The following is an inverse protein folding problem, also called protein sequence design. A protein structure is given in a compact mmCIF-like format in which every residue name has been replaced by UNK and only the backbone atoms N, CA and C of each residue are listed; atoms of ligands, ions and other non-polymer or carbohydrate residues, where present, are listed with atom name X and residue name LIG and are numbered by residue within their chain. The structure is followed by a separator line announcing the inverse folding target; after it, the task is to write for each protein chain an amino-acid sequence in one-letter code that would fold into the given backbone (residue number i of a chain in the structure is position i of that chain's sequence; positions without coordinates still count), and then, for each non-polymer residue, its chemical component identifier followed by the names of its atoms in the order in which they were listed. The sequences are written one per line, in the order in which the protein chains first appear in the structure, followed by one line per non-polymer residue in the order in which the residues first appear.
data_IF_205890374227
#
_entry.id   IF_205890374227
#
_cell.length_a   1.000
_cell.length_b   1.000
_cell.length_c   1.000
_cell.angle_alpha   90.00
_cell.angle_beta   90.00
_cell.angle_gamma   90.00
#
_symmetry.space_group_name_H-M   'P 1'
#
loop_
_entity.id
_entity.type
_entity.pdbx_description
1 polymer ?
#
# COMPACT_ATOMS: atom_id res chain seq x y z
N UNK A 1 4.54 78.94 -52.92
CA UNK A 1 5.22 77.78 -52.56
C UNK A 1 4.40 77.34 -51.66
N UNK A 2 3.50 75.95 -52.11
CA UNK A 2 2.60 75.31 -51.40
C UNK A 2 3.50 74.55 -50.54
N UNK A 3 3.43 74.61 -49.28
CA UNK A 3 4.08 73.63 -48.45
C UNK A 3 2.92 72.30 -48.12
N UNK A 4 2.92 71.01 -48.58
CA UNK A 4 2.67 69.71 -48.08
C UNK A 4 3.10 69.48 -46.77
N UNK A 5 2.19 68.71 -46.04
CA UNK A 5 2.17 68.30 -44.64
C UNK A 5 2.00 66.25 -45.56
N UNK A 6 3.13 66.10 -45.18
CA UNK A 6 2.64 64.49 -45.49
C UNK A 6 2.48 63.65 -43.68
N UNK A 7 1.54 63.42 -44.15
CA UNK A 7 1.05 62.26 -42.73
C UNK A 7 1.97 61.25 -43.24
N UNK A 8 2.41 60.43 -42.12
CA UNK A 8 3.14 59.41 -42.25
C UNK A 8 1.60 58.69 -41.29
N UNK A 9 1.55 57.55 -41.90
CA UNK A 9 0.34 56.34 -41.25
C UNK A 9 1.42 55.58 -40.51
N UNK A 10 1.32 55.82 -39.40
CA UNK A 10 1.72 54.24 -38.49
C UNK A 10 0.91 53.37 -38.68
N UNK A 11 1.47 52.28 -39.31
CA UNK A 11 0.89 51.32 -39.42
C UNK A 11 0.94 50.33 -37.71
N UNK A 12 -0.12 50.33 -37.05
CA UNK A 12 0.57 49.52 -35.96
C UNK A 12 -0.04 47.95 -36.39
N UNK A 13 1.40 47.44 -36.62
CA UNK A 13 0.98 45.60 -36.37
C UNK A 13 0.31 45.03 -35.53
N UNK A 14 -0.89 44.96 -35.47
CA UNK A 14 -0.93 44.18 -34.04
C UNK A 14 -0.47 43.11 -33.98
N UNK A 15 0.24 42.66 -33.19
CA UNK A 15 0.72 41.35 -33.16
C UNK A 15 0.42 40.53 -32.33
N UNK A 16 -0.74 39.45 -33.31
CA UNK A 16 -1.49 38.59 -32.27
C UNK A 16 0.18 37.88 -31.51
N UNK A 17 -0.12 37.93 -30.11
CA UNK A 17 0.24 37.22 -28.91
C UNK A 17 -0.37 36.43 -29.28
N UNK A 18 0.44 34.92 -29.65
CA UNK A 18 -0.23 33.43 -29.84
C UNK A 18 -0.19 33.01 -28.42
N UNK A 19 -0.94 33.25 -27.75
CA UNK A 19 -1.01 32.70 -26.20
C UNK A 19 -0.64 31.24 -25.60
N UNK A 20 0.63 31.10 -25.78
CA UNK A 20 1.20 29.77 -25.66
C UNK A 20 0.48 29.16 -24.49
N UNK A 21 -0.43 27.63 -25.27
CA UNK A 21 -1.60 26.83 -25.08
C UNK A 21 -0.81 26.26 -23.65
N UNK A 22 -1.07 27.16 -22.59
CA UNK A 22 -0.54 26.26 -21.43
C UNK A 22 -1.43 24.94 -21.49
N UNK A 23 0.11 23.83 -21.13
CA UNK A 23 -0.31 22.76 -22.05
C UNK A 23 -1.47 22.81 -20.55
N UNK A 24 -2.81 21.80 -20.71
CA UNK A 24 -3.56 21.95 -19.33
C UNK A 24 -2.91 20.72 -18.46
N UNK A 25 -3.07 21.59 -17.18
CA UNK A 25 -2.64 20.69 -16.01
C UNK A 25 -3.37 18.68 -16.32
N UNK A 26 -2.46 17.89 -16.25
CA UNK A 26 -3.17 15.94 -15.92
C UNK A 26 -2.48 15.63 -14.66
N UNK A 27 -4.10 14.87 -13.94
CA UNK A 27 -4.96 14.66 -14.16
C UNK A 27 -6.14 15.61 -14.93
N UNK A 28 -6.79 16.10 -15.72
CA UNK A 28 -8.01 16.82 -15.73
C UNK A 28 -8.94 16.39 -14.50
N UNK A 29 -9.78 17.72 -14.49
CA UNK A 29 -10.81 18.00 -13.42
C UNK A 29 -11.94 16.32 -13.57
N UNK A 30 -11.94 16.11 -14.77
CA UNK A 30 -12.89 15.20 -15.00
C UNK A 30 -12.23 13.48 -14.44
N UNK A 31 -11.74 13.50 -14.39
CA UNK A 31 -10.15 12.47 -14.21
C UNK A 31 -10.34 12.32 -12.74
N UNK A 32 -9.79 13.77 -12.02
CA UNK A 32 -10.02 14.06 -10.47
C UNK A 32 -11.03 13.16 -10.20
N UNK A 33 -12.30 13.78 -10.74
CA UNK A 33 -14.03 13.59 -10.16
C UNK A 33 -14.20 11.74 -10.38
N UNK A 34 -13.55 11.62 -11.51
CA UNK A 34 -13.78 9.71 -11.87
C UNK A 34 -13.04 9.28 -10.79
N UNK A 35 -11.72 9.61 -10.03
CA UNK A 35 -10.56 9.26 -9.02
C UNK A 35 -11.46 9.30 -7.70
N UNK A 36 -11.80 10.10 -7.24
CA UNK A 36 -12.81 10.22 -6.24
C UNK A 36 -13.88 9.61 -5.83
N UNK A 37 -15.45 9.56 -7.31
CA UNK A 37 -16.97 8.93 -7.21
C UNK A 37 -16.41 7.90 -8.14
N UNK A 38 -15.61 7.51 -8.45
CA UNK A 38 -15.65 6.04 -9.68
C UNK A 38 -16.12 4.69 -8.85
N UNK A 39 -16.17 3.77 -9.39
CA UNK A 39 -16.38 2.22 -9.04
C UNK A 39 -15.00 1.95 -9.71
N UNK A 40 -14.31 1.00 -8.49
CA UNK A 40 -13.48 -0.29 -9.09
C UNK A 40 -14.18 -1.06 -9.43
N UNK A 41 -13.31 -2.05 -10.40
CA UNK A 41 -14.08 -3.26 -11.05
C UNK A 41 -12.97 -4.47 -10.57
N UNK A 42 -11.39 -4.36 -10.40
CA UNK A 42 -10.51 -5.38 -9.88
C UNK A 42 -9.78 -5.26 -11.38
N UNK A 43 -8.31 -5.97 -11.44
CA UNK A 43 -7.86 -5.97 -11.84
C UNK A 43 -8.19 -6.52 -13.39
N UNK A 44 -8.97 -7.70 -13.10
CA UNK A 44 -9.48 -8.85 -14.17
C UNK A 44 -10.07 -8.20 -15.08
N UNK A 45 -11.21 -7.09 -15.19
CA UNK A 45 -11.73 -5.93 -15.94
C UNK A 45 -10.65 -5.70 -16.85
N UNK A 46 -9.47 -5.57 -16.49
CA UNK A 46 -8.53 -4.92 -17.46
C UNK A 46 -8.15 -5.76 -18.70
N UNK A 47 -7.84 -6.92 -18.09
CA UNK A 47 -7.71 -8.14 -18.92
C UNK A 47 -7.77 -7.70 -20.76
N UNK A 48 -9.18 -7.96 -20.48
CA UNK A 48 -9.51 -8.04 -22.25
C UNK A 48 -8.98 -7.18 -23.22
N UNK A 49 -8.81 -5.61 -22.63
CA UNK A 49 -8.29 -4.65 -23.74
C UNK A 49 -6.60 -4.51 -23.33
N UNK A 50 -6.01 -5.33 -21.98
CA UNK A 50 -4.98 -4.73 -21.76
C UNK A 50 -3.99 -5.99 -21.34
N UNK A 51 -4.25 -6.95 -22.06
CA UNK A 51 -3.53 -8.72 -22.09
C UNK A 51 -2.22 -8.59 -21.48
N UNK A 52 -1.59 -7.63 -22.19
CA UNK A 52 0.14 -7.61 -22.79
C UNK A 52 0.74 -7.10 -20.95
N UNK A 53 -0.14 -6.18 -20.72
CA UNK A 53 0.69 -5.47 -19.52
C UNK A 53 -0.22 -5.98 -18.13
N UNK A 54 -2.02 -6.48 -18.51
CA UNK A 54 -2.06 -7.30 -17.22
C UNK A 54 -1.06 -8.82 -17.12
N UNK A 55 -0.46 -9.11 -18.49
CA UNK A 55 0.33 -10.67 -18.19
C UNK A 55 1.82 -10.42 -17.18
N UNK A 56 1.87 -9.31 -18.00
CA UNK A 56 2.81 -8.76 -16.83
C UNK A 56 3.06 -8.35 -15.53
N UNK A 57 1.84 -7.49 -15.00
CA UNK A 57 1.58 -7.81 -13.82
C UNK A 57 1.08 -8.60 -12.83
N UNK A 58 0.40 -9.71 -13.58
CA UNK A 58 -0.96 -10.49 -12.75
C UNK A 58 1.31 -11.73 -12.00
N UNK A 59 2.04 -11.37 -12.67
CA UNK A 59 3.06 -12.39 -11.67
C UNK A 59 3.76 -11.68 -11.03
N UNK A 60 3.50 -10.22 -10.96
CA UNK A 60 4.59 -9.17 -10.36
C UNK A 60 4.21 -9.14 -8.69
N UNK A 61 5.22 -8.61 -7.78
CA UNK A 61 5.25 -9.03 -6.46
C UNK A 61 3.88 -7.97 -5.80
N UNK A 62 3.33 -6.93 -6.83
CA UNK A 62 2.15 -6.42 -6.55
C UNK A 62 0.89 -7.52 -5.88
N UNK A 63 1.04 -8.26 -7.18
CA UNK A 63 -0.10 -8.97 -6.47
C UNK A 63 0.18 -10.11 -5.14
N UNK A 64 1.25 -9.93 -4.83
CA UNK A 64 1.78 -11.22 -3.94
C UNK A 64 1.60 -10.54 -2.56
N UNK A 65 1.27 -9.20 -2.26
CA UNK A 65 0.66 -8.54 -1.15
C UNK A 65 -0.70 -9.46 -0.08
N UNK A 66 -1.14 -9.85 -0.38
CA UNK A 66 -2.59 -10.12 -0.41
C UNK A 66 -2.76 -11.20 -1.22
N UNK A 67 -3.12 -12.40 -0.55
CA UNK A 67 -4.41 -13.75 -1.35
C UNK A 67 -4.97 -14.27 -0.59
N UNK A 68 -6.19 -14.60 -1.09
CA UNK A 68 -7.42 -15.50 -0.36
C UNK A 68 -6.73 -16.63 0.40
N UNK A 69 -7.46 -17.70 1.34
CA UNK A 69 -6.64 -18.62 1.78
C UNK A 69 -8.12 -19.60 1.60
N UNK A 70 -8.03 -20.70 2.05
CA UNK A 70 -9.10 -21.77 1.98
C UNK A 70 -10.31 -22.07 2.24
N UNK A 71 -10.56 -20.79 3.32
CA UNK A 71 -12.02 -20.76 3.78
C UNK A 71 -12.61 -19.69 3.24
N UNK A 72 -12.20 -19.07 2.14
CA UNK A 72 -13.07 -18.98 0.60
C UNK A 72 -13.08 -19.65 -0.35
N UNK A 73 -12.01 -19.95 -0.54
CA UNK A 73 -12.12 -21.07 -1.68
C UNK A 73 -11.25 -22.23 -1.57
N UNK A 74 -11.53 -23.10 -1.64
CA UNK A 74 -10.68 -24.63 -1.76
C UNK A 74 -9.25 -24.49 -2.88
N UNK A 75 -8.95 -23.71 -3.92
CA UNK A 75 -8.07 -23.72 -4.38
C UNK A 75 -7.53 -22.93 -4.24
N UNK A 76 -7.47 -22.02 -2.81
CA UNK A 76 -6.75 -21.43 -2.31
C UNK A 76 -5.65 -21.93 -1.64
N UNK A 77 -6.01 -23.02 -1.40
CA UNK A 77 -4.43 -24.08 -0.41
C UNK A 77 -3.35 -23.42 -1.40
N UNK A 78 -3.99 -23.80 -2.58
CA UNK A 78 -2.05 -23.54 -3.47
C UNK A 78 -1.30 -22.06 -2.82
N UNK A 79 -1.87 -21.12 -2.20
CA UNK A 79 -1.12 -19.69 -1.73
C UNK A 79 -0.79 -20.21 -1.02
N UNK A 80 -0.96 -21.15 0.18
CA UNK A 80 0.03 -21.70 1.45
C UNK A 80 1.31 -22.73 1.32
N UNK A 81 2.24 -22.26 1.07
CA UNK A 81 3.45 -22.81 1.19
C UNK A 81 3.31 -24.44 0.98
N UNK A 82 3.95 -25.27 0.83
CA UNK A 82 4.04 -26.52 0.93
C UNK A 82 4.04 -27.68 2.30
N UNK A 83 5.38 -26.64 2.64
CA UNK A 83 6.01 -27.49 4.01
C UNK A 83 5.09 -27.15 4.85
N UNK A 84 4.38 -26.12 4.71
CA UNK A 84 3.38 -25.25 5.76
C UNK A 84 2.56 -26.04 5.71
N UNK A 85 1.51 -26.15 5.00
CA UNK A 85 0.51 -27.42 4.42
C UNK A 85 1.04 -29.03 5.32
N UNK A 86 2.25 -29.34 4.90
CA UNK A 86 2.49 -30.52 5.50
C UNK A 86 2.63 -30.16 6.78
N UNK A 87 3.10 -29.51 7.19
CA UNK A 87 3.69 -29.44 8.69
C UNK A 87 2.48 -28.95 9.70
N UNK A 88 1.42 -28.00 9.08
CA UNK A 88 0.51 -27.70 9.94
C UNK A 88 0.18 -28.39 11.22
N UNK A 89 0.25 -29.31 11.78
CA UNK A 89 -0.13 -30.03 12.81
C UNK A 89 0.67 -29.37 14.36
N UNK A 90 2.16 -29.50 13.41
CA UNK A 90 3.14 -28.89 14.73
C UNK A 90 3.37 -27.47 14.68
N UNK A 91 2.97 -27.13 13.84
CA UNK A 91 3.21 -24.99 14.27
C UNK A 91 2.21 -24.81 15.10
N UNK A 92 2.42 -23.43 15.31
CA UNK A 92 2.06 -23.01 16.92
C UNK A 92 0.72 -22.05 16.56
N UNK A 93 -0.39 -22.43 15.51
CA UNK A 93 -1.43 -21.69 14.99
C UNK A 93 -2.52 -20.79 16.02
N UNK A 94 -2.31 -20.27 16.82
CA UNK A 94 -2.57 -19.85 17.75
C UNK A 94 -2.69 -17.91 17.04
N UNK A 95 -4.09 -17.72 17.26
CA UNK A 95 -4.46 -16.35 16.68
C UNK A 95 -4.24 -14.72 18.17
N UNK A 96 -3.55 -13.84 17.55
CA UNK A 96 -3.66 -12.81 18.14
C UNK A 96 -4.93 -12.03 18.44
N UNK A 97 -5.03 -11.59 19.43
CA UNK A 97 -6.55 -11.26 19.94
C UNK A 97 -6.92 -9.77 20.26
N UNK A 98 -5.90 -9.52 21.22
CA UNK A 98 -6.02 -8.13 21.98
C UNK A 98 -4.59 -7.66 22.71
N UNK A 99 -4.40 -6.39 22.97
CA UNK A 99 -3.37 -5.92 23.32
C UNK A 99 -4.01 -6.22 24.95
N UNK A 100 -3.44 -6.10 25.68
CA UNK A 100 -3.74 -6.14 26.95
C UNK A 100 -2.68 -4.99 27.65
N UNK A 101 -1.71 -4.64 27.28
CA UNK A 101 -0.57 -3.50 27.86
C UNK A 101 0.03 -3.11 26.54
N UNK A 102 1.08 -2.46 26.85
CA UNK A 102 2.13 -2.22 25.90
C UNK A 102 3.11 -3.18 25.37
N UNK A 103 3.10 -4.01 26.18
CA UNK A 103 4.42 -5.36 26.55
C UNK A 103 3.37 -6.86 26.51
N UNK A 104 2.17 -6.82 26.74
CA UNK A 104 1.19 -7.89 26.31
C UNK A 104 0.47 -8.26 25.86
N UNK A 105 0.14 -9.23 24.80
CA UNK A 105 -1.61 -9.32 24.65
C UNK A 105 -1.96 -11.08 24.72
N UNK A 106 -3.10 -11.15 24.43
CA UNK A 106 -3.82 -12.00 24.31
C UNK A 106 -3.95 -12.92 22.85
N UNK A 107 -3.52 -14.31 23.53
CA UNK A 107 -3.20 -14.87 22.30
C UNK A 107 -4.10 -16.28 22.44
N UNK A 108 -4.94 -16.99 21.34
CA UNK A 108 -6.07 -17.66 21.68
C UNK A 108 -5.60 -18.97 22.08
N UNK A 109 -5.89 -20.05 23.15
CA UNK A 109 -5.34 -21.11 23.49
C UNK A 109 -5.81 -22.07 22.32
N UNK A 110 -6.86 -22.11 21.89
CA UNK A 110 -7.27 -22.66 20.26
C UNK A 110 -6.50 -22.65 19.45
N UNK A 111 -6.04 -23.70 18.49
CA UNK A 111 -5.23 -23.72 17.26
C UNK A 111 -6.07 -23.66 16.06
N UNK A 112 -5.86 -22.85 14.98
CA UNK A 112 -6.58 -23.38 14.06
C UNK A 112 -6.38 -24.04 13.49
N UNK A 113 -6.90 -24.47 11.99
CA UNK A 113 -6.61 -25.39 11.14
C UNK A 113 -6.18 -24.42 9.65
N UNK A 114 -5.46 -25.19 8.94
CA UNK A 114 -5.07 -23.83 7.88
C UNK A 114 -6.10 -23.74 6.91
N UNK A 115 -7.21 -24.82 7.07
CA UNK A 115 -8.38 -24.87 5.92
C UNK A 115 -9.36 -23.24 6.75
N UNK A 116 -8.99 -22.99 8.18
CA UNK A 116 -9.61 -21.94 8.48
C UNK A 116 -9.42 -20.45 8.19
N UNK A 117 -8.11 -20.73 7.34
CA UNK A 117 -7.12 -19.28 7.01
C UNK A 117 -7.86 -18.38 5.66
N UNK A 118 -8.37 -17.44 5.74
CA UNK A 118 -9.07 -16.71 5.30
C UNK A 118 -8.68 -15.68 4.07
N UNK A 119 -6.97 -15.18 4.57
CA UNK A 119 -6.34 -14.15 4.06
C UNK A 119 -4.99 -14.70 4.48
N UNK A 120 -4.20 -14.63 3.37
CA UNK A 120 -2.76 -14.31 3.09
C UNK A 120 -1.83 -13.13 3.26
N UNK A 121 -1.36 -12.55 3.76
CA UNK A 121 -0.49 -11.61 3.73
C UNK A 121 1.23 -12.01 3.54
N UNK A 122 1.84 -11.74 2.37
CA UNK A 122 2.97 -11.89 1.41
C UNK A 122 2.97 -13.18 0.79
N UNK A 123 3.87 -13.46 0.38
CA UNK A 123 4.25 -14.85 -0.99
C UNK A 123 5.43 -14.84 -1.07
N UNK A 124 6.53 -13.52 -1.04
CA UNK A 124 7.57 -13.90 -1.50
C UNK A 124 8.90 -14.28 -0.75
N UNK A 125 8.54 -13.60 0.84
CA UNK A 125 9.76 -13.35 1.68
C UNK A 125 9.13 -14.07 2.90
N UNK A 126 7.90 -14.03 3.16
CA UNK A 126 7.15 -14.57 4.27
C UNK A 126 5.64 -14.59 4.22
N UNK A 127 4.93 -15.41 4.84
CA UNK A 127 3.90 -15.68 4.53
C UNK A 127 2.79 -15.44 6.24
N UNK A 128 1.99 -14.93 6.31
CA UNK A 128 1.06 -14.78 7.67
C UNK A 128 -0.09 -15.06 7.07
N UNK A 129 -0.73 -15.53 8.49
CA UNK A 129 -2.04 -16.13 7.85
C UNK A 129 -2.98 -15.60 8.47
N UNK A 130 -4.65 -15.33 8.18
CA UNK A 130 -5.35 -14.88 9.65
C UNK A 130 -6.53 -15.70 9.02
N UNK A 131 -7.08 -15.79 10.51
CA UNK A 131 -8.58 -16.56 10.39
C UNK A 131 -10.07 -15.35 10.88
N UNK A 132 -10.43 -15.66 10.99
CA UNK A 132 -11.61 -15.18 11.07
C UNK A 132 -11.85 -14.97 12.24
N UNK A 133 -12.27 -13.95 13.40
CA UNK A 133 -12.71 -13.86 14.98
C UNK A 133 -13.50 -12.79 14.70
N UNK A 134 -14.79 -13.51 15.69
CA UNK A 134 -16.29 -12.91 15.76
C UNK A 134 -16.24 -11.97 17.14
N UNK A 135 -15.07 -11.69 18.03
CA UNK A 135 -15.36 -11.14 18.68
C UNK A 135 -15.87 -12.16 20.47
N UNK A 136 -15.81 -13.02 19.97
CA UNK A 136 -16.76 -13.92 21.50
C UNK A 136 -15.53 -14.25 22.48
N UNK A 137 -15.86 -14.45 23.32
CA UNK A 137 -15.05 -14.86 24.74
C UNK A 137 -14.26 -16.35 24.11
N UNK A 138 -13.15 -16.50 24.81
CA UNK A 138 -12.13 -17.78 24.61
C UNK A 138 -11.11 -17.98 25.38
N UNK A 139 -10.39 -18.94 25.78
CA UNK A 139 -9.60 -19.48 26.57
C UNK A 139 -8.23 -18.41 25.81
N UNK A 140 -7.63 -18.03 26.76
CA UNK A 140 -6.38 -17.19 25.74
C UNK A 140 -5.28 -17.63 26.86
N UNK A 141 -3.59 -17.69 26.11
CA UNK A 141 -2.36 -17.43 26.68
C UNK A 141 -2.32 -16.13 26.80
N UNK A 142 -1.43 -15.32 27.58
CA UNK A 142 -0.52 -14.08 27.73
C UNK A 142 0.65 -14.32 26.98
N UNK A 143 0.75 -13.72 25.85
CA UNK A 143 2.33 -13.62 25.32
C UNK A 143 2.97 -11.95 25.56
N UNK A 144 4.05 -11.96 25.79
CA UNK A 144 4.93 -10.91 26.23
C UNK A 144 6.23 -10.80 25.42
N UNK A 145 6.31 -9.41 25.37
CA UNK A 145 8.05 -8.76 24.36
C UNK A 145 8.67 -7.94 25.84
N UNK A 146 9.77 -8.58 25.91
CA UNK A 146 10.69 -7.37 27.24
C UNK A 146 10.87 -6.24 26.94
N UNK A 147 11.25 -5.47 25.79
CA UNK A 147 11.71 -4.17 25.14
C UNK A 147 10.29 -3.91 24.65
N UNK A 148 9.10 -4.05 24.11
CA UNK A 148 7.98 -3.61 23.29
C UNK A 148 8.21 -3.70 22.31
N UNK A 149 8.95 -4.77 21.46
CA UNK A 149 10.07 -5.50 20.57
C UNK A 149 9.20 -6.31 19.83
N UNK A 150 9.46 -7.10 18.75
CA UNK A 150 8.30 -7.57 17.73
C UNK A 150 8.79 -8.86 18.13
N UNK A 151 9.90 -9.61 19.28
CA UNK A 151 9.92 -10.40 19.79
C UNK A 151 9.29 -10.84 20.28
N UNK A 152 8.12 -11.66 20.73
CA UNK A 152 7.40 -11.67 21.63
C UNK A 152 7.26 -13.75 22.03
N UNK A 153 7.24 -13.62 23.04
CA UNK A 153 7.63 -15.24 24.12
C UNK A 153 5.78 -15.44 24.61
N UNK A 154 5.12 -16.38 24.26
CA UNK A 154 3.84 -16.99 24.90
C UNK A 154 3.74 -18.13 25.73
N UNK A 155 3.47 -17.63 27.14
CA UNK A 155 3.28 -18.55 28.03
C UNK A 155 2.12 -19.05 28.13
N UNK A 156 2.63 -20.25 27.69
CA UNK A 156 1.42 -21.42 27.94
C UNK A 156 1.43 -22.54 29.35
N UNK A 157 1.48 -22.14 29.88
CA UNK A 157 1.83 -22.54 31.49
C UNK A 157 0.36 -22.75 31.89
N UNK A 158 -0.50 -21.45 31.67
CA UNK A 158 -1.70 -20.89 32.36
C UNK A 158 -2.26 -20.53 31.32
N UNK A 159 -4.10 -21.09 31.47
CA UNK A 159 -4.91 -20.18 30.54
C UNK A 159 -5.72 -18.63 31.28
N UNK A 160 -6.26 -17.95 30.95
CA UNK A 160 -6.99 -16.94 31.32
C UNK A 160 -8.31 -17.03 30.88
N UNK A 161 -9.79 -16.40 30.92
CA UNK A 161 -10.52 -16.12 30.15
C UNK A 161 -10.74 -15.10 29.64
N UNK A 162 -10.73 -14.75 28.33
CA UNK A 162 -10.61 -13.34 27.49
C UNK A 162 -11.64 -13.29 27.54
N UNK A 163 -12.62 -12.02 27.81
CA UNK A 163 -13.79 -12.10 27.77
C UNK A 163 -14.83 -11.50 26.58
N UNK A 164 -13.57 -11.05 24.96
CA UNK A 164 -14.05 -11.24 23.86
C UNK A 164 -13.79 -9.75 24.00
N UNK A 165 -14.43 -9.13 22.37
CA UNK A 165 -14.37 -7.74 22.31
C UNK A 165 -14.37 -7.66 20.54
N UNK A 166 -16.04 -7.54 20.74
CA UNK A 166 -16.28 -7.33 19.19
C UNK A 166 -15.98 -5.98 19.08
N UNK A 167 -15.55 -5.16 19.08
CA UNK A 167 -15.32 -3.88 18.34
C UNK A 167 -13.25 -4.64 17.71
N UNK A 168 -13.45 -5.56 17.73
CA UNK A 168 -11.65 -6.15 17.43
C UNK A 168 -12.08 -7.35 16.06
N UNK A 169 -13.30 -7.92 16.35
CA UNK A 169 -13.84 -9.12 15.19
C UNK A 169 -13.43 -8.65 13.88
N UNK A 170 -13.20 -9.37 13.18
CA UNK A 170 -12.73 -9.38 11.78
C UNK A 170 -11.82 -10.32 11.51
N UNK A 171 -10.70 -10.22 10.08
CA UNK A 171 -9.57 -11.24 10.12
C UNK A 171 -8.31 -10.77 11.26
N UNK A 172 -8.26 -11.75 11.91
CA UNK A 172 -7.00 -11.76 12.70
C UNK A 172 -5.62 -12.63 12.23
N UNK A 173 -4.55 -11.79 12.52
CA UNK A 173 -3.46 -12.78 12.67
C UNK A 173 -3.77 -13.65 13.13
N UNK A 174 -2.54 -14.78 12.73
CA UNK A 174 -1.99 -15.76 14.17
C UNK A 174 -0.83 -15.41 13.94
N UNK A 175 -0.55 -15.70 15.24
CA UNK A 175 0.34 -15.75 16.26
C UNK A 175 2.02 -16.09 15.52
N UNK A 176 1.93 -16.49 14.13
CA UNK A 176 2.94 -16.95 13.24
C UNK A 176 3.77 -16.27 12.08
N UNK A 177 4.77 -16.48 11.80
CA UNK A 177 5.05 -16.12 10.39
C UNK A 177 5.86 -16.89 10.01
N UNK A 178 6.26 -17.41 8.63
CA UNK A 178 6.43 -18.30 7.69
C UNK A 178 7.29 -17.82 6.68
N UNK A 179 8.65 -18.71 6.46
CA UNK A 179 9.13 -18.35 4.95
C UNK A 179 9.24 -19.21 4.25
N UNK A 180 9.48 -18.83 2.99
CA UNK A 180 9.53 -20.15 1.72
C UNK A 180 10.57 -21.13 1.98
N UNK A 181 11.46 -20.95 2.57
CA UNK A 181 12.59 -22.24 3.34
C UNK A 181 12.16 -23.26 4.15
N UNK A 182 11.86 -24.45 3.95
CA UNK A 182 11.10 -24.99 4.46
C UNK A 182 12.20 -25.09 6.48
N UNK A 183 11.21 -25.63 7.18
CA UNK A 183 11.17 -25.65 8.53
C UNK A 183 11.70 -23.80 8.93
N UNK A 184 11.97 -22.94 8.15
CA UNK A 184 11.96 -21.81 9.02
C UNK A 184 10.86 -20.50 9.16
N UNK A 185 11.00 -20.26 10.74
CA UNK A 185 10.04 -19.73 11.58
C UNK A 185 10.34 -18.75 11.89
N UNK A 186 9.67 -17.86 12.22
CA UNK A 186 9.95 -16.44 13.26
C UNK A 186 9.55 -16.75 14.72
N UNK A 187 10.32 -17.67 15.27
CA UNK A 187 10.62 -18.08 16.85
C UNK A 187 9.53 -16.99 17.82
N UNK A 188 9.92 -15.98 17.82
CA UNK A 188 9.20 -14.59 18.56
C UNK A 188 7.74 -14.22 17.81
N UNK A 189 7.20 -15.07 17.10
CA UNK A 189 5.87 -15.37 16.96
C UNK A 189 5.66 -14.12 15.77
N UNK A 190 4.33 -13.60 15.44
CA UNK A 190 3.68 -11.91 14.64
C UNK A 190 2.53 -11.86 15.73
N UNK A 191 2.92 -10.54 16.42
CA UNK A 191 1.41 -10.39 17.45
C UNK A 191 0.36 -9.23 17.08
N UNK A 192 0.10 -8.98 15.57
CA UNK A 192 -0.78 -7.81 15.19
C UNK A 192 -1.86 -7.93 15.66
N UNK A 193 -2.14 -7.30 17.17
CA UNK A 193 -3.46 -7.22 17.40
C UNK A 193 -4.89 -6.70 17.22
N UNK A 194 -4.75 -5.98 15.87
CA UNK A 194 -5.70 -5.37 14.73
C UNK A 194 -6.01 -6.50 14.28
N UNK A 195 -7.44 -6.26 13.74
CA UNK A 195 -7.56 -7.05 12.39
C UNK A 195 -7.38 -6.33 11.27
N UNK A 196 -7.29 -7.87 10.22
CA UNK A 196 -6.69 -6.79 8.75
C UNK A 196 -7.05 -5.44 8.23
N UNK A 197 -8.56 -5.50 8.57
CA UNK A 197 -9.57 -4.58 8.19
C UNK A 197 -9.44 -3.77 8.72
N UNK A 198 -8.55 -3.34 9.85
CA UNK A 198 -8.87 -2.08 10.60
C UNK A 198 -7.44 -1.31 10.45
N UNK A 199 -6.16 -2.21 9.83
CA UNK A 199 -4.52 -1.39 10.15
C UNK A 199 -4.47 -1.77 8.61
N UNK A 200 -4.62 -2.89 8.05
CA UNK A 200 -3.50 -3.23 6.98
C UNK A 200 -4.35 -3.13 5.27
N UNK A 201 -5.86 -3.62 5.39
CA UNK A 201 -6.05 -3.24 4.17
C UNK A 201 -6.14 -2.53 2.88
N UNK A 202 -5.84 -1.25 3.46
CA UNK A 202 -6.04 -0.19 2.21
C UNK A 202 -4.74 -0.27 1.51
N UNK A 203 -3.79 -0.56 1.95
CA UNK A 203 -2.16 -0.63 1.47
C UNK A 203 -1.76 -2.12 0.84
N UNK A 204 -2.97 -2.90 1.32
CA UNK A 204 -2.67 -4.44 1.04
C UNK A 204 -3.44 -5.23 -0.15
N UNK A 205 -4.53 -4.48 -0.66
CA UNK A 205 -5.91 -4.67 -1.40
C UNK A 205 -5.94 -3.60 -2.49
N UNK A 206 -6.84 -3.77 -3.52
CA UNK A 206 -7.62 -2.57 -3.71
C UNK A 206 -8.74 -2.24 -4.16
N UNK A 207 -9.35 -0.91 -3.80
CA UNK A 207 -10.36 -0.71 -3.96
C UNK A 207 -11.22 -0.97 -2.29
N UNK A 208 -10.57 -0.89 -1.28
CA UNK A 208 -11.19 -0.74 0.15
C UNK A 208 -11.73 -0.01 -0.16
N UNK A 209 -13.26 -0.08 0.06
CA UNK A 209 -14.36 0.88 0.95
C UNK A 209 -14.38 0.30 2.27
N UNK A 210 -14.04 1.78 2.67
CA UNK A 210 -13.36 2.25 4.24
C UNK A 210 -14.74 2.36 4.98
N UNK A 211 -15.95 2.77 4.37
CA UNK A 211 -17.28 3.26 4.93
C UNK A 211 -18.20 2.36 5.00
N UNK A 212 -18.06 1.65 3.78
CA UNK A 212 -18.80 0.62 4.24
C UNK A 212 -18.14 -0.74 4.88
N UNK A 213 -16.98 -0.74 5.50
CA UNK A 213 -16.24 -1.56 6.47
C UNK A 213 -16.60 -1.13 7.49
N UNK A 214 -16.56 0.28 8.00
CA UNK A 214 -17.06 1.20 9.31
C UNK A 214 -18.09 1.02 9.90
N UNK A 215 -19.55 1.32 8.90
CA UNK A 215 -20.48 0.90 8.91
C UNK A 215 -20.95 -0.47 9.15
N UNK A 216 -20.52 -1.40 8.10
CA UNK A 216 -21.08 -3.16 8.43
C UNK A 216 -20.14 -3.13 9.90
N UNK A 217 -19.06 -2.99 10.61
CA UNK A 217 -18.03 -2.93 11.46
C UNK A 217 -19.72 -2.37 12.99
N UNK A 218 -19.87 -1.25 13.05
CA UNK A 218 -21.27 -0.62 13.63
C UNK A 218 -22.48 -1.48 13.64
N UNK A 219 -22.76 -2.27 12.42
CA UNK A 219 -23.98 -2.87 12.53
C UNK A 219 -23.86 -4.26 12.83
N UNK A 220 -22.31 -4.96 12.82
CA UNK A 220 -21.80 -5.92 13.90
C UNK A 220 -22.25 -6.19 15.43
N UNK A 221 -21.46 -5.08 15.79
CA UNK A 221 -21.45 -4.62 17.00
C UNK A 221 -22.74 -5.03 18.07
N UNK A 222 -23.38 -3.73 17.01
CA UNK A 222 -25.04 -3.92 17.27
C UNK A 222 -25.37 -4.98 17.42
N UNK A 223 -25.49 -5.92 16.71
CA UNK A 223 -26.35 -7.41 16.72
C UNK A 223 -27.09 -6.88 15.46
N UNK A 224 -27.03 -6.53 14.30
CA UNK A 224 -27.63 -6.08 13.37
C UNK A 224 -26.67 -6.39 11.98
N UNK A 225 -25.64 -7.45 12.28
CA UNK A 225 -24.93 -7.99 11.07
C UNK A 225 -24.46 -9.45 11.84
N UNK A 226 -24.83 -10.33 10.77
CA UNK A 226 -24.30 -11.61 10.98
C UNK A 226 -22.79 -12.18 11.23
N UNK A 227 -22.20 -11.50 10.88
CA UNK A 227 -20.28 -11.24 10.78
C UNK A 227 -19.73 -10.18 9.57
N UNK A 228 -18.30 -10.17 9.59
CA UNK A 228 -17.91 -9.43 9.36
C UNK A 228 -16.70 -10.56 8.30
N UNK A 229 -17.18 -11.08 7.55
CA UNK A 229 -16.68 -11.74 6.70
C UNK A 229 -16.14 -11.09 5.22
N UNK A 230 -17.11 -10.63 4.92
CA UNK A 230 -16.53 -9.27 3.80
C UNK A 230 -15.60 -8.56 3.85
N UNK A 231 -14.69 -8.66 2.93
CA UNK A 231 -13.44 -7.40 2.92
C UNK A 231 -13.61 -6.30 2.24
N UNK A 232 -14.91 -5.78 1.34
CA UNK A 232 -14.88 -4.69 1.31
C UNK A 232 -13.74 -4.27 0.27
N UNK A 233 -13.26 -5.28 -0.49
CA UNK A 233 -12.42 -4.58 -1.39
C UNK A 233 -12.96 -4.89 -2.86
N UNK A 234 -12.25 -4.42 -4.05
CA UNK A 234 -12.89 -4.83 -5.63
C UNK A 234 -11.63 -5.90 -6.04
N UNK A 235 -10.11 -5.68 -5.38
CA UNK A 235 -9.55 -6.85 -5.84
C UNK A 235 -8.53 -7.16 -4.04
N UNK A 236 -8.02 -8.23 -4.25
CA UNK A 236 -7.49 -8.90 -3.08
C UNK A 236 -5.75 -8.48 -3.53
N UNK A 237 -5.64 -8.12 -4.82
CA UNK A 237 -4.46 -8.13 -5.13
C UNK A 237 -3.88 -6.92 -5.51
N UNK A 238 -2.94 -5.59 -5.07
CA UNK A 238 -2.58 -4.67 -5.47
C UNK A 238 -3.07 -4.66 -7.33
N UNK A 239 -3.92 -3.94 -7.53
CA UNK A 239 -4.55 -3.95 -9.28
C UNK A 239 -4.26 -2.74 -9.77
N UNK A 240 -4.46 -3.11 -11.09
CA UNK A 240 -4.19 -1.71 -12.04
C UNK A 240 -4.81 -0.59 -11.43
N UNK A 241 -6.39 -0.28 -10.72
CA UNK A 241 -6.63 0.69 -10.28
C UNK A 241 -6.08 1.72 -8.97
N UNK A 242 -5.45 0.44 -8.45
CA UNK A 242 -4.39 1.21 -7.30
C UNK A 242 -3.76 2.22 -7.96
N UNK A 243 -3.45 1.91 -8.98
CA UNK A 243 -2.24 3.08 -9.49
C UNK A 243 -2.88 4.38 -10.45
N UNK A 244 -3.73 3.11 -11.35
CA UNK A 244 -4.63 4.35 -12.44
C UNK A 244 -6.19 4.86 -11.68
N UNK A 245 -6.29 4.59 -10.48
CA UNK A 245 -7.82 5.34 -10.28
C UNK A 245 -9.26 4.47 -10.80
N UNK A 246 -10.08 4.14 -10.40
CA UNK A 246 -11.07 3.32 -10.20
C UNK A 246 -11.91 3.57 -11.95
N UNK A 247 -11.92 2.32 -12.54
CA UNK A 247 -11.86 2.21 -14.00
C UNK A 247 -13.34 1.54 -14.41
N UNK A 248 -14.37 1.92 -13.57
CA UNK A 248 -15.36 2.16 -14.18
C UNK A 248 -16.42 2.63 -15.32
N UNK A 249 -15.82 3.64 -15.07
CA UNK A 249 -16.08 4.96 -16.49
C UNK A 249 -15.30 4.50 -17.17
N UNK A 250 -13.97 3.93 -17.44
CA UNK A 250 -13.44 4.23 -18.21
C UNK A 250 -13.51 2.30 -19.20
N UNK A 251 -13.99 1.60 -18.51
CA UNK A 251 -14.64 0.39 -19.10
C UNK A 251 -15.85 0.64 -19.92
N UNK A 252 -16.56 1.10 -19.44
CA UNK A 252 -17.93 1.77 -20.19
C UNK A 252 -17.82 2.80 -21.20
N UNK A 253 -16.91 3.76 -21.09
CA UNK A 253 -16.36 4.52 -22.38
C UNK A 253 -15.05 4.95 -22.38
N UNK A 254 -14.12 4.12 -23.31
CA UNK A 254 -12.56 4.44 -22.98
C UNK A 254 -12.57 5.50 -23.59
N UNK A 255 -11.53 6.35 -22.93
CA UNK A 255 -11.06 7.49 -22.97
C UNK A 255 -9.81 8.50 -22.26
N UNK A 256 -8.97 8.78 -22.91
CA UNK A 256 -7.88 9.53 -22.23
C UNK A 256 -8.27 10.39 -20.82
N UNK A 257 -9.30 10.56 -20.81
CA UNK A 257 -9.79 11.33 -19.73
C UNK A 257 -10.57 10.62 -18.89
N UNK A 258 -11.00 9.39 -18.88
CA UNK A 258 -12.01 8.63 -17.83
C UNK A 258 -10.80 7.42 -17.14
N UNK A 259 -10.07 7.93 -17.10
CA UNK A 259 -8.71 7.21 -16.14
C UNK A 259 -7.23 7.21 -16.02
N UNK A 260 -6.77 7.66 -15.22
CA UNK A 260 -5.53 8.32 -14.88
C UNK A 260 -4.40 7.21 -15.53
N UNK A 261 -3.24 7.98 -15.94
CA UNK A 261 -2.08 7.37 -16.47
C UNK A 261 -0.72 7.90 -16.00
N UNK A 262 -0.45 7.39 -14.67
CA UNK A 262 0.64 8.27 -13.81
C UNK A 262 2.00 8.84 -14.56
N UNK A 263 2.56 8.44 -15.62
CA UNK A 263 3.53 8.70 -16.56
C UNK A 263 3.25 10.03 -17.15
N UNK A 264 2.02 10.34 -17.39
CA UNK A 264 1.45 11.78 -17.60
C UNK A 264 1.20 12.97 -16.71
N UNK A 265 1.44 12.86 -15.36
CA UNK A 265 0.72 13.09 -14.01
C UNK A 265 1.74 14.30 -14.28
N UNK A 266 1.96 15.50 -14.46
CA UNK A 266 2.69 16.86 -14.21
C UNK A 266 2.76 17.33 -13.15
N UNK A 267 2.19 16.89 -12.12
CA UNK A 267 2.32 17.49 -10.51
C UNK A 267 3.49 16.37 -9.73
N UNK A 268 4.10 16.53 -9.31
CA UNK A 268 5.56 16.64 -8.59
C UNK A 268 4.78 15.62 -7.30
N UNK A 269 4.03 16.38 -6.68
CA UNK A 269 3.74 15.09 -5.61
C UNK A 269 3.06 14.64 -5.91
N UNK A 270 1.61 14.61 -6.81
CA UNK A 270 0.64 13.64 -6.95
C UNK A 270 1.32 12.51 -7.67
N UNK A 271 2.73 12.51 -8.65
CA UNK A 271 3.37 11.87 -8.86
C UNK A 271 4.02 10.87 -8.04
N UNK A 272 4.40 11.27 -7.21
CA UNK A 272 5.30 10.67 -6.09
C UNK A 272 3.88 9.85 -5.11
N UNK A 273 3.16 10.27 -5.03
CA UNK A 273 1.99 9.82 -4.19
C UNK A 273 1.49 8.84 -5.00
N UNK A 274 1.14 8.16 -6.45
CA UNK A 274 1.52 6.69 -6.63
C UNK A 274 2.17 5.66 -6.43
N UNK A 275 2.65 6.12 -5.31
CA UNK A 275 3.53 5.23 -4.36
C UNK A 275 3.48 5.13 -3.50
N UNK A 276 3.41 6.86 -2.79
CA UNK A 276 3.41 7.09 -1.44
C UNK A 276 2.37 6.67 -0.60
N UNK A 277 1.22 6.12 -1.37
CA UNK A 277 -0.37 6.09 -1.09
C UNK A 277 0.16 4.72 0.60
N UNK A 278 1.21 4.04 -0.38
CA UNK A 278 1.53 2.41 0.24
C UNK A 278 2.75 2.51 0.93
N UNK A 279 3.53 3.13 0.22
CA UNK A 279 5.39 2.73 0.50
C UNK A 279 5.90 4.02 1.73
N UNK A 280 5.15 4.20 2.35
CA UNK A 280 5.42 5.11 3.53
C UNK A 280 5.57 4.65 4.35
N UNK A 281 5.21 5.67 5.50
CA UNK A 281 4.51 5.44 6.64
C UNK A 281 4.30 6.78 7.72
N UNK A 282 3.27 6.67 8.17
CA UNK A 282 2.74 8.05 8.41
C UNK A 282 2.83 7.78 9.75
N UNK A 283 2.87 9.31 10.72
CA UNK A 283 3.18 9.34 11.82
C UNK A 283 1.70 9.15 12.45
N UNK A 284 0.40 9.19 11.95
CA UNK A 284 -0.96 9.05 12.54
C UNK A 284 -1.59 9.17 11.32
N UNK A 285 -2.52 8.50 11.30
CA UNK A 285 -3.67 8.61 10.41
C UNK A 285 -4.97 9.54 11.02
N UNK A 286 -5.25 10.25 10.23
CA UNK A 286 -6.47 11.47 10.45
C UNK A 286 -7.86 10.53 10.70
N UNK A 287 -7.71 9.38 9.24
CA UNK A 287 -9.40 9.07 9.10
C UNK A 287 -9.55 7.86 10.31
N UNK A 288 -8.46 7.11 10.93
CA UNK A 288 -8.42 6.20 11.67
C UNK A 288 -7.74 6.33 12.66
N UNK A 289 -7.91 5.79 14.00
CA UNK A 289 -7.11 6.00 15.29
C UNK A 289 -6.24 4.39 15.20
N UNK A 290 -6.81 3.47 14.48
CA UNK A 290 -5.77 2.60 14.34
C UNK A 290 -5.66 2.12 13.05
N UNK A 291 -5.35 2.64 11.75
CA UNK A 291 -5.08 2.21 10.61
C UNK A 291 -3.68 3.31 10.53
N UNK A 292 -2.95 2.39 9.73
CA UNK A 292 -1.42 2.61 9.09
C UNK A 292 -1.75 2.77 7.50
N UNK A 293 -2.16 2.53 7.05
CA UNK A 293 -2.30 3.15 5.76
C UNK A 293 -3.52 4.81 5.39
N UNK A 294 -3.03 4.94 4.15
CA UNK A 294 -4.11 6.34 3.84
C UNK A 294 -5.47 6.34 3.72
N UNK A 295 -6.26 5.61 5.05
CA UNK A 295 -7.81 5.64 5.02
C UNK A 295 -8.41 6.18 3.96
N UNK A 296 -9.30 5.55 2.89
CA UNK A 296 -9.78 6.58 1.64
C UNK A 296 -9.08 7.33 0.87
N UNK A 297 -7.60 7.46 0.96
CA UNK A 297 -7.10 8.44 -0.04
C UNK A 297 -7.22 7.95 -1.52
N UNK A 298 -7.71 8.94 -2.28
CA UNK A 298 -7.60 8.79 -3.59
C UNK A 298 -7.08 9.54 -4.36
N UNK A 299 -6.36 9.78 -6.13
CA UNK A 299 -4.98 10.02 -6.63
C UNK A 299 -5.94 11.21 -6.59
N UNK A 300 -5.07 12.03 -6.56
CA UNK A 300 -5.07 13.84 -6.57
C UNK A 300 -5.94 14.50 -5.08
N UNK A 301 -6.28 13.73 -4.12
CA UNK A 301 -6.29 14.39 -3.04
C UNK A 301 -5.42 14.64 -2.36
N UNK A 302 -5.42 15.78 -1.38
CA UNK A 302 -4.42 15.79 -0.39
C UNK A 302 -3.67 14.86 0.61
N UNK A 303 -2.37 14.45 0.96
CA UNK A 303 -2.26 13.78 1.99
C UNK A 303 -2.56 14.17 3.22
N UNK A 304 -2.73 14.97 3.62
CA UNK A 304 -2.42 15.63 4.60
C UNK A 304 -4.11 15.78 5.31
N UNK A 305 -5.29 15.08 4.34
CA UNK A 305 -6.47 15.12 5.08
C UNK A 305 -6.69 13.65 5.19
N UNK A 306 -5.41 12.97 5.07
CA UNK A 306 -5.70 11.35 5.81
C UNK A 306 -4.42 11.03 6.74
N UNK A 307 -3.46 11.71 6.80
CA UNK A 307 -2.02 11.41 7.17
C UNK A 307 -1.21 12.66 7.91
N UNK A 308 -0.90 12.62 8.89
CA UNK A 308 0.38 13.41 9.30
C UNK A 308 1.28 12.83 9.01
N UNK A 309 2.57 13.26 7.94
CA UNK A 309 4.18 13.02 7.57
C UNK A 309 4.88 12.63 9.14
N UNK A 310 5.38 11.38 8.80
CA UNK A 310 6.72 11.27 9.97
C UNK A 310 7.37 12.49 10.06
N UNK A 311 7.41 12.62 11.20
CA UNK A 311 8.41 14.27 11.67
C UNK A 311 9.83 13.59 11.87
N UNK A 312 10.83 13.49 11.49
CA UNK A 312 11.95 13.11 12.04
C UNK A 312 12.74 13.74 13.33
N UNK A 313 12.63 12.90 14.25
CA UNK A 313 13.94 13.23 15.86
C UNK A 313 15.38 13.10 15.26
N UNK A 314 15.80 14.41 14.44
CA UNK A 314 17.21 14.21 13.95
C UNK A 314 18.28 13.57 15.16
N UNK A 315 19.19 13.58 14.74
CA UNK A 315 20.23 12.65 16.08
C UNK A 315 20.10 11.68 16.75
N UNK A 316 18.58 11.34 17.21
CA UNK A 316 17.71 10.57 17.76
C UNK A 316 17.12 9.38 17.36
N UNK A 317 16.48 9.50 16.00
CA UNK A 317 15.65 9.00 14.94
C UNK A 317 14.72 8.51 15.95
N UNK A 318 13.36 7.85 15.72
CA UNK A 318 12.01 7.40 15.81
C UNK A 318 11.50 6.09 15.49
N UNK A 319 10.55 5.27 16.11
CA UNK A 319 10.18 4.35 15.22
C UNK A 319 10.20 4.28 13.73
N UNK A 320 9.90 5.21 12.80
CA UNK A 320 9.77 5.58 11.70
C UNK A 320 11.18 5.32 11.00
N UNK A 321 12.14 6.47 11.46
CA UNK A 321 13.12 6.84 11.05
C UNK A 321 14.29 6.92 11.64
N UNK A 322 15.60 6.42 10.74
CA UNK A 322 16.94 6.46 11.64
C UNK A 322 17.79 8.37 12.38
N UNK A 323 18.28 8.10 12.42
CA UNK A 323 19.20 9.00 13.31
C UNK A 323 19.68 10.37 12.41
N UNK A 324 19.50 10.26 10.90
CA UNK A 324 19.10 11.12 9.68
C UNK A 324 18.25 11.17 9.02
N UNK A 325 16.87 10.65 9.36
CA UNK A 325 15.77 11.17 8.78
C UNK A 325 15.08 9.54 7.98
N UNK A 326 15.89 9.22 7.43
CA UNK A 326 15.53 7.80 6.55
C UNK A 326 14.65 7.25 7.18
N UNK A 327 14.19 6.20 6.39
CA UNK A 327 12.98 5.37 6.75
C UNK A 327 13.99 3.99 7.43
N UNK A 328 13.90 3.47 8.64
CA UNK A 328 14.26 2.14 9.09
C UNK A 328 13.84 0.72 8.72
N UNK A 329 13.18 1.18 7.96
CA UNK A 329 12.53 -0.53 7.61
C UNK A 329 12.21 -0.56 5.54
N UNK A 330 11.89 -1.91 5.71
CA UNK A 330 11.22 -1.99 3.86
C UNK A 330 9.87 -0.99 3.69
N UNK A 331 10.08 -0.77 2.60
CA UNK A 331 8.56 -0.17 2.02
C UNK A 331 8.70 1.30 2.56
N UNK A 332 9.55 2.61 2.77
CA UNK A 332 9.54 3.35 3.14
C UNK A 332 9.98 4.59 2.31
N UNK A 333 10.58 4.47 0.77
CA UNK A 333 11.07 4.91 0.20
C UNK A 333 10.44 6.30 -0.34
N UNK A 334 9.47 6.53 -0.05
CA UNK A 334 8.76 8.00 -0.02
C UNK A 334 9.24 8.68 0.80
N UNK A 335 10.00 8.75 2.04
CA UNK A 335 10.30 9.26 3.16
C UNK A 335 11.85 10.03 2.62
N UNK A 336 12.67 9.07 2.26
CA UNK A 336 14.07 9.44 1.35
C UNK A 336 13.58 9.78 0.19
N UNK A 337 12.80 9.79 -0.13
CA UNK A 337 12.55 10.77 -1.27
C UNK A 337 11.97 12.19 -1.50
N UNK A 338 11.44 12.17 -0.26
CA UNK A 338 11.17 13.46 0.16
C UNK A 338 12.25 14.32 1.26
N UNK A 339 13.11 13.45 1.69
CA UNK A 339 14.20 13.99 2.05
C UNK A 339 15.23 14.87 1.32
N UNK A 340 15.60 13.89 0.02
CA UNK A 340 16.04 15.14 -1.12
C UNK A 340 15.38 15.90 -1.24
N UNK A 341 14.28 16.30 -1.18
CA UNK A 341 13.87 17.67 -1.39
C UNK A 341 14.20 19.16 0.06
N UNK A 342 13.83 18.40 1.25
CA UNK A 342 14.70 18.88 2.40
C UNK A 342 15.61 19.05 2.21
N UNK A 343 16.62 18.31 1.69
CA UNK A 343 18.08 18.56 1.86
C UNK A 343 18.49 19.34 0.55
N UNK A 344 18.02 19.14 -0.39
CA UNK A 344 18.63 19.56 -1.73
C UNK A 344 17.86 20.86 -2.20
N UNK A 345 16.58 21.24 -1.71
CA UNK A 345 15.49 22.18 -2.02
C UNK A 345 14.81 21.10 -3.42
N UNK A 346 13.77 21.79 -3.68
CA UNK A 346 12.90 21.41 -4.19
C UNK A 346 12.69 21.33 -5.93
N UNK A 347 14.25 22.42 -6.30
CA UNK A 347 14.60 22.24 -7.68
C UNK A 347 15.55 21.43 -7.78
N UNK A 348 15.79 20.45 -6.96
CA UNK A 348 16.66 19.21 -7.29
C UNK A 348 16.41 18.10 -8.26
N UNK A 349 16.72 17.58 -9.57
CA UNK A 349 16.33 17.04 -10.42
C UNK A 349 15.96 15.46 -9.37
N UNK A 350 16.56 15.27 -8.30
CA UNK A 350 16.16 14.07 -7.60
C UNK A 350 14.47 14.26 -6.64
N UNK A 351 14.40 15.36 -6.11
CA UNK A 351 13.09 16.32 -5.31
C UNK A 351 12.26 15.87 -6.62
N UNK A 352 12.38 16.18 -7.78
CA UNK A 352 11.23 16.23 -8.63
C UNK A 352 11.30 14.83 -9.41
N UNK A 353 11.75 14.11 -9.46
CA UNK A 353 11.46 12.35 -9.54
C UNK A 353 10.58 11.71 -8.81
N UNK A 354 9.68 11.30 -9.92
CA UNK A 354 8.64 9.62 -9.07
C UNK A 354 9.73 8.68 -9.23
N UNK A 355 9.04 7.36 -8.20
CA UNK A 355 9.63 6.32 -8.21
C UNK A 355 9.20 5.61 -9.70
N UNK A 356 8.44 5.56 -10.45
CA UNK A 356 8.15 4.57 -11.39
C UNK A 356 9.08 5.34 -12.70
N UNK A 357 10.00 6.56 -12.68
CA UNK A 357 11.13 6.88 -13.58
C UNK A 357 12.17 6.04 -13.22
N UNK A 358 12.46 5.31 -12.27
CA UNK A 358 13.54 4.53 -12.64
C UNK A 358 12.88 3.07 -12.18
N UNK A 359 11.49 2.93 -11.66
CA UNK A 359 11.11 1.44 -11.36
C UNK A 359 9.69 0.88 -12.45
N UNK A 360 9.50 -0.32 -12.94
CA UNK A 360 8.64 -0.84 -13.70
C UNK A 360 7.71 -1.45 -12.20
N UNK A 361 6.48 -0.94 -12.69
CA UNK A 361 5.81 -1.42 -11.79
C UNK A 361 4.72 -2.15 -12.11
N UNK A 362 4.78 -2.53 -13.19
CA UNK A 362 4.12 -3.88 -14.35
C UNK A 362 4.94 -4.38 -13.98
N UNK A 363 6.08 -5.04 -13.84
CA UNK A 363 7.18 -5.71 -14.12
C UNK A 363 7.88 -6.05 -12.61
N UNK A 364 7.80 -5.69 -11.70
CA UNK A 364 8.30 -5.88 -10.05
C UNK A 364 8.61 -7.09 -10.31
N UNK A 365 9.73 -7.52 -9.82
CA UNK A 365 9.54 -8.87 -9.20
C UNK A 365 10.12 -10.21 -10.55
N UNK A 366 9.51 -9.59 -11.72
CA UNK A 366 9.95 -10.78 -13.43
C UNK A 366 10.93 -10.50 -13.64
N UNK A 367 11.78 -9.06 -13.50
CA UNK A 367 13.31 -8.96 -14.32
C UNK A 367 14.19 -9.44 -13.71
N UNK A 368 14.83 -10.69 -13.91
CA UNK A 368 15.90 -11.30 -13.73
C UNK A 368 17.19 -10.39 -13.52
N UNK A 369 17.41 -9.59 -14.42
CA UNK A 369 19.00 -9.12 -14.08
C UNK A 369 18.78 -7.66 -12.97
N UNK A 370 17.68 -7.20 -12.88
CA UNK A 370 17.12 -6.50 -11.67
C UNK A 370 15.58 -6.75 -11.35
N UNK A 371 15.08 -7.06 -10.10
CA UNK A 371 14.04 -7.24 -9.93
C UNK A 371 12.88 -5.80 -9.48
N UNK A 372 13.68 -4.54 -9.49
CA UNK A 372 13.20 -3.76 -9.08
C UNK A 372 12.90 -2.42 -10.42
N UNK A 373 14.12 -2.23 -10.60
CA UNK A 373 14.49 -1.14 -11.84
C UNK A 373 13.96 -1.60 -12.97
N UNK A 374 13.89 -0.76 -13.82
CA UNK A 374 13.34 -0.67 -15.65
C UNK A 374 14.68 -1.09 -16.54
N UNK A 375 15.54 -1.29 -15.69
CA UNK A 375 16.98 -1.36 -16.38
C UNK A 375 18.37 -1.94 -15.22
N UNK A 376 19.24 -1.86 -15.79
CA UNK A 376 20.27 -2.25 -15.15
C UNK A 376 20.67 -1.00 -13.98
N UNK A 377 21.24 -1.16 -12.91
CA UNK A 377 21.47 0.20 -11.71
C UNK A 377 22.71 0.92 -12.61
N UNK A 378 23.62 0.87 -13.23
CA UNK A 378 24.50 1.67 -13.44
C UNK A 378 23.59 2.27 -15.06
N UNK A 379 23.09 1.83 -16.21
CA UNK A 379 22.26 2.14 -17.03
C UNK A 379 21.06 3.10 -16.31
N UNK A 380 20.42 2.72 -15.38
CA UNK A 380 19.48 3.45 -14.96
C UNK A 380 20.14 5.28 -14.61
N UNK A 381 20.78 4.95 -14.11
CA UNK A 381 21.39 6.02 -13.35
C UNK A 381 22.62 6.79 -14.79
N UNK A 382 22.64 6.12 -15.76
CA UNK A 382 23.01 7.02 -16.80
C UNK A 382 22.64 7.27 -17.62
N UNK A 383 21.28 7.47 -17.70
CA UNK A 383 20.29 8.45 -18.38
C UNK A 383 20.74 9.80 -17.95
N UNK A 384 20.94 9.87 -16.52
CA UNK A 384 20.96 11.38 -15.96
C UNK A 384 22.66 11.49 -15.86
N UNK A 385 23.21 10.57 -15.36
CA UNK A 385 24.71 10.72 -14.95
C UNK A 385 25.62 10.60 -15.92
N UNK A 386 24.87 10.03 -17.10
CA UNK A 386 26.06 9.57 -18.01
C UNK A 386 26.89 9.12 -17.76
N UNK A 387 28.63 9.22 -17.48
CA UNK A 387 29.63 8.33 -17.57
C UNK A 387 30.00 8.20 -16.19
N UNK A 388 29.43 9.42 -15.22
CA UNK A 388 29.41 9.21 -13.75
C UNK A 388 28.59 8.23 -13.34
N UNK A 389 27.72 7.97 -13.76
CA UNK A 389 26.83 6.26 -13.23
C UNK A 389 27.67 5.75 -12.35
N UNK A 390 28.66 5.21 -12.51
CA UNK A 390 28.99 4.22 -11.83
C UNK A 390 29.47 5.04 -10.22
N UNK A 391 30.37 6.13 -10.37
CA UNK A 391 31.37 7.06 -9.33
C UNK A 391 29.82 7.22 -8.56
N UNK A 392 28.57 7.46 -9.04
CA UNK A 392 27.23 8.20 -7.96
C UNK A 392 26.57 7.00 -6.99
N UNK A 393 27.38 5.86 -7.59
CA UNK A 393 26.46 4.48 -6.84
C UNK A 393 27.36 4.14 -6.26
N UNK A 394 28.49 4.67 -5.77
CA UNK A 394 29.53 3.68 -5.15
C UNK A 394 29.53 5.15 -3.94
N UNK A 395 29.04 5.97 -3.77
CA UNK A 395 29.49 7.16 -3.36
C UNK A 395 28.01 7.10 -2.13
#
# INVERSE_FOLDING_TARGET
MKRSISLAAVLVLGGVIAAGSALAAYPSAKQLDIAKNGKYLGADACKECHADTHKGWATSRHTDKAKYGPAIGKDNEKNIYEWVRRDWAKLDSHMTLEQKDKNTVYVSAKKFDWKDVGVIVGQNHKQRYLVYYDGGPMEAYEAKTENGGIDWTIDKSKTVQFAGNKERAGYHFLFLQLYPKDGKINKGGYAEHRSYQERCIGCHTTGFDYQGWEKAKADYVAGNRKDLKDLFVADIRIGCEMCHGPGSEHVKNPGADTIIQPAKITDVTMRQMVCGQCHTRTQKSVKSKTSHDLRGYRLGEHYEDYAEFTRPAWGKGNRQVSIDGKGRRDHQQDMDIRLSSTIKGDHSVHASMACFDCHDSHNVGNNKKNPLLKKGKVETCAACHKDKAEAVLKA
#
